data_IF_303840205036
#
_entry.id   IF_303840205036
#
_cell.length_a   1.000
_cell.length_b   1.000
_cell.length_c   1.000
_cell.angle_alpha   90.00
_cell.angle_beta   90.00
_cell.angle_gamma   90.00
#
_symmetry.space_group_name_H-M   'P 1'
#
loop_
_entity.id
_entity.type
_entity.pdbx_description
1 polymer ?
#
# COMPACT_ATOMS: atom_id res chain seq x y z
N UNK A 1 18.42 13.72 9.76
CA UNK A 1 17.43 14.52 9.02
C UNK A 1 15.89 13.92 9.43
N UNK A 2 15.27 14.20 10.45
CA UNK A 2 14.09 13.98 11.34
C UNK A 2 12.78 14.86 10.81
N UNK A 3 12.15 14.01 9.66
CA UNK A 3 11.11 14.83 8.77
C UNK A 3 9.95 14.26 9.52
N UNK A 4 9.63 13.72 10.84
CA UNK A 4 8.54 12.97 10.95
C UNK A 4 7.82 13.89 12.45
N UNK A 5 6.93 14.76 12.15
CA UNK A 5 5.58 15.12 12.82
C UNK A 5 4.66 15.99 11.86
N UNK A 6 4.55 16.03 10.89
CA UNK A 6 3.19 16.78 10.58
C UNK A 6 2.05 15.41 10.16
N UNK A 7 1.63 15.28 11.45
CA UNK A 7 0.13 14.84 11.83
C UNK A 7 -0.91 15.00 11.17
N UNK A 8 -0.93 14.95 9.57
CA UNK A 8 -1.96 15.26 8.84
C UNK A 8 -3.23 14.46 8.82
N UNK A 9 -4.46 14.91 9.50
CA UNK A 9 -5.50 14.01 9.34
C UNK A 9 -5.56 13.72 7.69
N UNK A 10 -5.69 12.09 7.68
CA UNK A 10 -6.01 11.57 6.17
C UNK A 10 -7.28 11.31 6.59
N UNK A 11 -8.23 12.20 5.76
CA UNK A 11 -9.63 12.07 5.77
C UNK A 11 -10.08 10.83 5.04
N UNK A 12 -10.42 9.67 5.60
CA UNK A 12 -10.61 7.88 5.09
C UNK A 12 -12.01 8.25 4.71
N UNK A 13 -12.89 7.91 3.11
CA UNK A 13 -14.16 7.55 3.13
C UNK A 13 -14.73 6.13 3.44
N UNK A 14 -15.25 5.66 4.40
CA UNK A 14 -16.12 4.37 5.01
C UNK A 14 -16.65 3.40 3.87
N UNK A 15 -17.70 4.74 2.82
CA UNK A 15 -18.24 3.73 1.66
C UNK A 15 -17.41 3.31 1.10
N UNK A 16 -16.25 3.92 1.03
CA UNK A 16 -15.17 3.14 -0.17
C UNK A 16 -15.09 1.83 -0.26
N UNK A 17 -15.47 1.06 -1.64
CA UNK A 17 -15.34 -0.21 -1.55
C UNK A 17 -14.06 -0.82 -1.15
N UNK A 18 -12.97 -0.18 -1.33
CA UNK A 18 -11.37 -0.83 -0.83
C UNK A 18 -11.73 -0.76 0.89
N UNK A 19 -12.23 -0.01 1.46
CA UNK A 19 -12.12 -0.04 2.81
C UNK A 19 -12.98 -1.38 3.58
N UNK A 20 -14.66 -1.54 2.67
CA UNK A 20 -14.94 -2.53 2.74
C UNK A 20 -14.48 -3.47 3.26
N UNK A 21 -13.67 -3.80 2.10
CA UNK A 21 -12.82 -5.28 1.59
C UNK A 21 -11.87 -5.49 2.24
N UNK A 22 -11.20 -4.34 2.65
CA UNK A 22 -10.27 -4.12 4.19
C UNK A 22 -10.76 -4.67 5.15
N UNK A 23 -11.92 -4.40 5.76
CA UNK A 23 -12.79 -4.37 6.75
C UNK A 23 -13.02 -6.10 6.91
N UNK A 24 -14.31 -6.64 6.06
CA UNK A 24 -14.13 -8.19 5.85
C UNK A 24 -12.54 -8.77 5.89
N UNK A 25 -11.82 -8.77 5.59
CA UNK A 25 -10.92 -9.63 4.91
C UNK A 25 -10.07 -9.51 6.77
N UNK A 26 -10.11 -8.42 7.35
CA UNK A 26 -9.56 -8.14 8.77
C UNK A 26 -10.38 -8.98 9.34
N UNK A 27 -11.96 -8.99 9.47
CA UNK A 27 -12.86 -9.95 10.08
C UNK A 27 -12.40 -11.46 9.81
N UNK A 28 -12.11 -11.82 8.97
CA UNK A 28 -11.75 -13.47 8.32
C UNK A 28 -10.46 -13.99 9.25
N UNK A 29 -9.33 -12.83 8.96
CA UNK A 29 -8.33 -13.20 8.96
C UNK A 29 -7.40 -12.02 9.35
N UNK A 30 -7.44 -12.24 10.75
CA UNK A 30 -7.05 -11.43 12.00
C UNK A 30 -5.75 -11.35 12.28
N UNK A 31 -4.51 -11.42 11.44
CA UNK A 31 -3.43 -11.70 11.44
C UNK A 31 -2.98 -12.00 10.42
N UNK A 32 -3.36 -12.04 9.09
CA UNK A 32 -2.75 -11.95 7.91
C UNK A 32 -1.57 -10.89 7.83
N UNK A 33 -0.67 -11.24 7.35
CA UNK A 33 0.29 -10.11 7.01
C UNK A 33 -0.22 -9.27 5.82
N UNK A 34 -1.02 -9.74 4.95
CA UNK A 34 -0.95 -9.05 3.68
C UNK A 34 -2.50 -7.77 3.80
N UNK A 35 -2.93 -7.73 4.78
CA UNK A 35 -4.00 -7.15 5.43
C UNK A 35 -3.30 -5.99 6.25
N UNK A 36 -2.41 -5.96 6.97
CA UNK A 36 -1.51 -4.82 7.42
C UNK A 36 -0.75 -3.99 6.73
N UNK A 37 -0.08 -4.92 5.49
CA UNK A 37 0.62 -4.40 4.82
C UNK A 37 -0.08 -3.50 3.73
N UNK A 38 -0.98 -4.17 2.96
CA UNK A 38 -2.14 -3.30 2.25
C UNK A 38 -3.08 -2.04 3.29
N UNK A 39 -2.61 -2.07 4.39
CA UNK A 39 -3.52 -1.13 5.27
C UNK A 39 -2.30 -0.26 5.13
N UNK A 40 -1.10 0.12 5.39
CA UNK A 40 0.00 0.56 5.17
C UNK A 40 -0.07 1.18 3.95
N UNK A 41 -0.04 0.45 2.76
CA UNK A 41 -0.23 0.65 1.38
C UNK A 41 -0.67 2.08 0.99
N UNK A 42 -1.95 1.86 1.80
CA UNK A 42 -3.55 2.89 1.63
C UNK A 42 -2.83 4.37 2.24
N UNK A 43 -2.78 3.97 3.43
CA UNK A 43 -1.98 5.47 4.26
C UNK A 43 -0.69 6.24 3.56
N UNK A 44 0.16 5.11 2.93
CA UNK A 44 1.69 5.49 2.47
C UNK A 44 1.66 6.45 1.39
N UNK A 45 0.44 5.87 0.16
CA UNK A 45 0.25 6.33 -1.22
C UNK A 45 -0.26 7.82 -1.42
N UNK A 46 -1.11 8.03 -0.36
CA UNK A 46 -1.35 9.58 -0.48
C UNK A 46 -0.66 10.50 0.19
N UNK A 47 0.43 9.89 0.90
CA UNK A 47 1.56 10.63 2.00
C UNK A 47 2.23 10.81 0.88
N UNK A 48 3.20 10.28 -0.39
CA UNK A 48 3.78 9.78 -1.67
C UNK A 48 3.18 11.21 -2.53
N UNK A 49 2.06 11.28 -2.71
CA UNK A 49 1.32 11.94 -3.62
C UNK A 49 0.90 13.08 -2.63
N UNK A 50 1.15 13.94 -1.50
CA UNK A 50 1.18 15.06 -0.95
C UNK A 50 2.51 15.62 -0.42
N UNK A 51 3.59 14.55 -1.49
CA UNK A 51 4.57 15.38 -1.22
C UNK A 51 5.59 15.14 -0.16
N UNK A 52 5.40 14.20 0.90
CA UNK A 52 6.02 13.60 2.19
C UNK A 52 6.53 12.84 1.72
N UNK A 53 7.84 12.47 2.63
CA UNK A 53 8.64 11.47 2.44
C UNK A 53 8.23 10.48 3.29
N UNK A 54 8.90 9.13 2.61
CA UNK A 54 7.99 8.00 3.60
C UNK A 54 8.87 7.33 4.14
N UNK A 55 8.67 6.74 5.13
CA UNK A 55 9.65 6.01 6.17
C UNK A 55 10.82 5.00 5.28
N UNK A 56 9.95 4.10 5.05
CA UNK A 56 10.69 3.22 4.60
C UNK A 56 10.35 2.85 3.35
N UNK A 57 10.96 3.35 2.02
CA UNK A 57 11.03 3.27 0.60
C UNK A 57 10.77 1.65 0.03
N UNK A 58 11.35 1.01 0.46
CA UNK A 58 12.02 -0.04 -0.02
C UNK A 58 10.65 -0.97 0.21
N UNK A 59 10.84 -1.49 1.04
CA UNK A 59 8.97 -1.83 2.12
C UNK A 59 7.63 -1.44 1.16
N UNK A 60 8.01 -0.26 1.05
CA UNK A 60 6.36 0.42 0.33
C UNK A 60 6.79 -0.22 -1.41
N UNK A 61 8.03 0.00 -1.83
CA UNK A 61 7.97 -0.36 -3.31
C UNK A 61 7.45 -2.25 -2.85
N UNK A 62 8.31 -3.12 -2.10
CA UNK A 62 7.88 -4.39 -2.32
C UNK A 62 6.37 -4.84 -2.02
N UNK A 63 5.97 -3.93 -0.99
CA UNK A 63 4.28 -4.35 -0.78
C UNK A 63 3.48 -3.78 -2.79
N UNK A 64 3.75 -2.69 -3.34
CA UNK A 64 3.41 -2.10 -4.23
C UNK A 64 3.64 -3.23 -5.44
N UNK A 65 4.60 -3.69 -5.55
CA UNK A 65 5.28 -4.47 -6.51
C UNK A 65 4.42 -5.74 -6.24
N UNK A 66 4.55 -6.39 -5.23
CA UNK A 66 3.52 -7.82 -4.76
C UNK A 66 1.86 -7.55 -5.39
N UNK A 67 1.11 -6.28 -4.96
CA UNK A 67 0.11 -5.67 -5.98
C UNK A 67 -0.14 -5.70 -7.59
N UNK A 68 0.74 -5.87 -7.85
CA UNK A 68 0.82 -4.72 -9.10
C UNK A 68 1.50 -6.55 -9.81
N UNK A 69 2.35 -7.79 -9.28
CA UNK A 69 2.26 -9.08 -9.70
C UNK A 69 0.93 -9.68 -9.64
N UNK A 70 0.61 -9.52 -8.45
CA UNK A 70 -0.99 -10.14 -8.80
C UNK A 70 -2.31 -9.58 -9.45
N UNK A 71 -2.30 -7.91 -10.00
CA UNK A 71 -3.10 -7.56 -11.12
C UNK A 71 -2.11 -7.67 -12.63
N UNK A 72 -1.58 -8.49 -12.66
CA UNK A 72 -0.87 -8.57 -14.07
C UNK A 72 -1.64 -10.33 -13.93
N UNK A 73 -2.01 -10.56 -14.85
CA UNK A 73 -2.55 -12.18 -15.14
C UNK A 73 -2.10 -12.52 -16.47
N UNK A 74 -0.82 -12.22 -16.75
CA UNK A 74 -0.16 -12.07 -18.05
C UNK A 74 1.63 -12.54 -18.00
N UNK A 75 2.17 -13.24 -18.11
CA UNK A 75 3.39 -13.58 -17.95
C UNK A 75 4.76 -12.65 -18.97
N UNK A 76 4.23 -11.63 -19.44
CA UNK A 76 4.95 -10.62 -20.70
C UNK A 76 5.76 -9.57 -20.16
N UNK A 77 5.94 -9.14 -18.85
CA UNK A 77 6.35 -8.45 -17.99
C UNK A 77 7.22 -8.46 -17.00
N UNK A 78 8.24 -9.46 -17.27
CA UNK A 78 9.30 -9.85 -16.83
C UNK A 78 10.88 -9.48 -17.40
N UNK A 79 10.53 -9.21 -18.89
CA UNK A 79 11.58 -8.57 -19.84
C UNK A 79 11.92 -7.53 -20.10
N UNK A 80 12.07 -6.97 -18.89
CA UNK A 80 13.06 -5.28 -19.31
C UNK A 80 13.58 -4.59 -18.01
N UNK A 81 14.71 -5.84 -17.36
CA UNK A 81 15.45 -5.37 -16.38
C UNK A 81 16.84 -6.14 -16.45
N UNK A 82 17.33 -6.50 -18.05
CA UNK A 82 18.37 -7.03 -17.65
C UNK A 82 19.24 -6.34 -18.67
N UNK A 83 19.61 -4.67 -18.77
CA UNK A 83 20.80 -4.18 -19.44
C UNK A 83 21.09 -2.84 -18.32
#
# INVERSE_FOLDING_TARGET
MGNRMARKPLELNTDHPIVQTLHQKAEAHKNDKVVKDLVALVFETPLLSSGLPLEDPQTHSSSCLGFFLSLCPSPACVLSKSK
#
